data_IF_587210537674
#
_entry.id   IF_587210537674
#
_cell.length_a   1.000
_cell.length_b   1.000
_cell.length_c   1.000
_cell.angle_alpha   90.00
_cell.angle_beta   90.00
_cell.angle_gamma   90.00
#
_symmetry.space_group_name_H-M   'P 1'
#
loop_
_entity.id
_entity.type
_entity.pdbx_description
1 polymer ?
#
# COMPACT_ATOMS: atom_id res chain seq x y z
N UNK A 1 -20.74 -16.17 -4.58
CA UNK A 1 -20.82 -15.09 -5.26
C UNK A 1 -21.02 -14.06 -3.99
N UNK A 2 -21.89 -13.73 -2.82
CA UNK A 2 -21.90 -13.08 -1.75
C UNK A 2 -20.14 -12.56 -1.33
N UNK A 3 -19.54 -13.48 -1.05
CA UNK A 3 -18.16 -13.14 -0.55
C UNK A 3 -16.79 -12.57 -1.49
N UNK A 4 -17.47 -12.88 -2.89
CA UNK A 4 -16.50 -12.65 -3.75
C UNK A 4 -16.89 -10.55 -3.57
N UNK A 5 -18.14 -10.31 -4.00
CA UNK A 5 -18.24 -9.33 -3.80
C UNK A 5 -17.93 -8.63 -2.88
N UNK A 6 -17.69 -9.02 -1.10
CA UNK A 6 -17.48 -8.26 0.10
C UNK A 6 -15.55 -8.34 -0.35
N UNK A 7 -15.08 -9.20 -0.84
CA UNK A 7 -13.72 -8.87 -1.20
C UNK A 7 -13.35 -8.13 -2.43
N UNK A 8 -14.12 -7.72 -3.25
CA UNK A 8 -13.98 -6.84 -4.27
C UNK A 8 -13.86 -5.39 -3.67
N UNK A 9 -15.38 -5.29 -3.07
CA UNK A 9 -15.40 -4.18 -2.50
C UNK A 9 -14.51 -3.64 -1.41
N UNK A 10 -14.20 -4.27 -0.64
CA UNK A 10 -12.65 -4.05 0.40
C UNK A 10 -11.14 -4.09 -0.67
N UNK A 11 -11.12 -4.39 -1.38
CA UNK A 11 -10.18 -4.79 -2.56
C UNK A 11 -10.26 -3.14 -3.24
N UNK A 12 -10.80 -2.87 -3.67
CA UNK A 12 -11.34 -1.23 -4.19
C UNK A 12 -11.40 0.25 -3.20
N UNK A 13 -12.10 -0.08 -2.15
CA UNK A 13 -12.00 0.57 -0.82
C UNK A 13 -10.93 0.98 -0.46
N UNK A 14 -9.28 0.11 -0.18
CA UNK A 14 -8.29 0.11 0.24
C UNK A 14 -7.01 0.65 -0.88
N UNK A 15 -7.63 0.00 -2.04
CA UNK A 15 -6.65 0.83 -3.45
C UNK A 15 -6.95 2.02 -3.73
N UNK A 16 -8.14 2.52 -3.14
CA UNK A 16 -8.94 4.42 -3.36
C UNK A 16 -8.05 4.65 -2.28
N UNK A 17 -7.55 4.02 -0.93
CA UNK A 17 -7.07 4.65 0.15
C UNK A 17 -5.79 5.08 0.36
N UNK A 18 -4.92 3.72 -0.27
CA UNK A 18 -3.39 3.92 -0.66
C UNK A 18 -3.16 5.10 -1.99
N UNK A 19 -4.23 4.70 -2.86
CA UNK A 19 -3.42 6.55 -4.01
C UNK A 19 -4.16 7.79 -3.18
N UNK A 20 -4.98 7.71 -2.62
CA UNK A 20 -5.57 8.90 -1.62
C UNK A 20 -4.20 9.43 -0.84
N UNK A 21 -3.41 8.19 -0.13
CA UNK A 21 -2.54 8.74 0.36
C UNK A 21 -1.18 9.06 -0.25
N UNK A 22 -0.98 8.60 -1.52
CA UNK A 22 0.15 8.56 -2.04
C UNK A 22 0.26 9.84 -3.09
N UNK A 23 -1.27 10.17 -3.56
CA UNK A 23 -1.63 11.76 -3.96
C UNK A 23 -0.95 12.87 -3.32
N UNK A 24 -1.40 12.73 -2.33
CA UNK A 24 -1.69 13.52 -1.06
C UNK A 24 -0.31 13.92 -0.82
N UNK A 25 0.61 12.94 -0.66
CA UNK A 25 1.99 13.10 0.17
C UNK A 25 2.94 12.98 -1.08
N UNK A 26 2.59 12.98 -2.15
CA UNK A 26 3.47 13.31 -3.28
C UNK A 26 3.27 14.86 -3.73
N UNK A 27 2.14 15.22 -3.47
CA UNK A 27 1.72 16.94 -3.78
C UNK A 27 2.21 17.44 -2.46
N UNK A 28 2.51 17.03 -1.28
CA UNK A 28 2.69 17.45 0.14
C UNK A 28 3.90 17.80 -0.39
N UNK A 29 4.98 17.13 -0.81
CA UNK A 29 6.33 16.83 -0.85
C UNK A 29 6.33 18.30 -1.99
N UNK A 30 5.84 17.93 -3.19
CA UNK A 30 6.22 18.91 -4.28
C UNK A 30 5.91 20.26 -3.93
N UNK A 31 4.85 20.52 -2.95
CA UNK A 31 4.42 22.00 -2.51
C UNK A 31 5.69 22.68 -1.96
N UNK A 32 5.83 21.74 -0.84
CA UNK A 32 6.58 22.48 0.46
C UNK A 32 8.29 22.35 -0.19
N UNK A 33 9.08 21.90 -1.06
CA UNK A 33 10.11 21.22 -1.39
C UNK A 33 10.12 21.19 -3.08
N UNK A 34 11.24 21.93 -3.46
CA UNK A 34 11.53 22.32 -4.85
C UNK A 34 12.72 21.64 -5.31
N UNK A 35 12.93 20.36 -4.90
CA UNK A 35 13.97 19.38 -5.21
C UNK A 35 12.90 18.05 -5.31
N UNK A 36 13.15 17.70 -7.12
CA UNK A 36 13.02 16.40 -7.22
C UNK A 36 13.33 14.98 -6.58
N UNK A 37 14.65 15.38 -5.28
CA UNK A 37 15.37 14.34 -4.88
C UNK A 37 14.33 13.90 -3.59
N UNK A 38 13.79 14.56 -2.87
CA UNK A 38 12.89 14.48 -2.10
C UNK A 38 11.75 13.51 -2.24
N UNK A 39 10.86 14.07 -3.59
CA UNK A 39 10.36 12.48 -4.51
C UNK A 39 10.67 11.15 -4.53
N UNK A 40 12.15 11.22 -5.40
CA UNK A 40 12.48 10.06 -4.92
C UNK A 40 12.91 9.13 -4.02
N UNK A 41 13.43 10.09 -2.56
CA UNK A 41 13.40 9.52 -1.01
C UNK A 41 12.28 8.79 -0.63
N UNK A 42 11.00 9.29 -1.02
CA UNK A 42 9.45 9.33 -0.76
C UNK A 42 9.13 7.72 -1.80
N UNK A 43 9.56 7.97 -2.69
CA UNK A 43 9.14 6.68 -3.22
C UNK A 43 9.94 5.16 -3.30
N UNK A 44 11.53 5.64 -2.95
CA UNK A 44 11.75 4.71 -2.13
C UNK A 44 12.17 4.12 -1.06
N UNK A 45 11.25 5.06 -0.02
CA UNK A 45 11.13 4.64 1.62
C UNK A 45 9.66 3.71 0.83
N UNK A 46 8.73 4.32 0.41
CA UNK A 46 7.73 3.42 -0.12
C UNK A 46 7.81 1.92 -0.45
N UNK A 47 8.68 2.30 -1.40
CA UNK A 47 9.15 0.83 -2.29
C UNK A 47 9.85 -0.25 -1.22
N UNK A 48 10.67 0.55 -0.08
CA UNK A 48 11.38 -0.88 0.65
C UNK A 48 10.42 -0.97 1.61
N UNK A 49 9.16 -0.29 2.26
CA UNK A 49 8.52 -1.08 3.02
C UNK A 49 7.55 -2.28 2.06
N UNK A 50 6.98 -1.82 0.61
CA UNK A 50 6.63 -2.69 0.06
C UNK A 50 7.45 -4.19 -0.07
N UNK A 51 8.32 -3.81 -0.48
CA UNK A 51 9.78 -4.83 -0.57
C UNK A 51 9.75 -5.72 0.76
N UNK A 52 9.46 -5.27 1.69
CA UNK A 52 9.79 -6.10 3.25
C UNK A 52 8.37 -6.87 2.95
N UNK A 53 7.45 -6.72 2.52
CA UNK A 53 6.04 -7.30 2.38
C UNK A 53 6.54 -8.88 2.33
N UNK A 54 8.18 -9.34 1.83
CA UNK A 54 8.19 -10.55 1.70
C UNK A 54 8.57 -11.46 2.53
N UNK A 55 8.44 -10.84 3.96
CA UNK A 55 9.21 -11.26 4.93
C UNK A 55 7.80 -11.79 5.97
N UNK A 56 6.65 -10.96 5.80
CA UNK A 56 5.40 -11.15 6.11
C UNK A 56 4.36 -12.46 5.25
N UNK A 57 5.12 -12.88 4.11
CA UNK A 57 4.79 -14.10 3.25
C UNK A 57 4.49 -15.45 4.32
N UNK A 58 5.98 -15.98 4.65
CA UNK A 58 6.21 -17.12 5.69
C UNK A 58 5.26 -16.91 6.83
N UNK A 59 5.56 -15.37 7.56
CA UNK A 59 4.24 -15.60 8.52
C UNK A 59 2.69 -15.82 7.95
N UNK A 60 2.36 -15.16 7.39
CA UNK A 60 0.77 -15.56 6.19
C UNK A 60 1.03 -16.84 6.27
N UNK A 61 1.47 -17.69 5.76
CA UNK A 61 1.57 -18.75 5.45
C UNK A 61 1.41 -20.08 6.14
N UNK A 62 1.79 -19.42 7.78
CA UNK A 62 1.63 -20.38 9.04
C UNK A 62 0.21 -20.49 9.46
N UNK A 63 -1.02 -19.24 9.00
CA UNK A 63 -1.95 -19.25 9.14
C UNK A 63 -2.88 -20.01 8.39
N UNK A 64 -4.09 -20.91 8.64
CA UNK A 64 -4.37 -21.59 7.66
C UNK A 64 -6.01 -20.80 7.68
N UNK A 65 -6.02 -19.59 6.40
CA UNK A 65 -7.38 -19.16 6.11
C UNK A 65 -8.81 -19.84 6.11
N UNK A 66 -8.59 -21.35 5.79
CA UNK A 66 -9.97 -21.69 5.88
C UNK A 66 -10.25 -22.39 6.91
N UNK A 67 -10.13 -21.96 8.21
CA UNK A 67 -10.24 -22.68 9.75
C UNK A 67 -11.66 -21.50 10.26
N UNK A 68 -11.66 -20.33 9.73
CA UNK A 68 -12.54 -20.03 10.29
C UNK A 68 -13.79 -18.78 9.04
#
# INVERSE_FOLDING_TARGET
MKNIYKLLVGRIFTNVGDSIILITLTWYIAKNYDSSIFLGVLTALIGVIEACIIFVGPIIDRYNVKKY
#
